data_IF_019165613423
#
_entry.id   IF_019165613423
#
_cell.length_a   1.000
_cell.length_b   1.000
_cell.length_c   1.000
_cell.angle_alpha   90.00
_cell.angle_beta   90.00
_cell.angle_gamma   90.00
#
_symmetry.space_group_name_H-M   'P 1'
#
loop_
_entity.id
_entity.type
_entity.pdbx_description
1 polymer ?
#
# COMPACT_ATOMS: atom_id res chain seq x y z
N UNK A 1 -2.04 -35.53 -11.72
CA UNK A 1 -2.02 -35.22 -9.95
C UNK A 1 -1.67 -33.69 -10.25
N UNK A 2 -0.32 -33.43 -11.25
CA UNK A 2 0.13 -32.09 -11.20
C UNK A 2 -0.65 -30.76 -12.00
N UNK A 3 -1.85 -30.82 -12.84
CA UNK A 3 -2.16 -29.74 -13.03
C UNK A 3 -3.21 -29.55 -12.07
N UNK A 4 -3.93 -30.05 -11.05
CA UNK A 4 -4.75 -29.28 -10.26
C UNK A 4 -3.73 -28.68 -9.35
N UNK A 5 -2.59 -29.11 -8.79
CA UNK A 5 -1.59 -28.27 -7.65
C UNK A 5 -1.10 -27.00 -8.35
N UNK A 6 -0.97 -26.62 -9.97
CA UNK A 6 -0.30 -25.29 -10.35
C UNK A 6 -1.33 -24.69 -10.68
N UNK A 7 -2.82 -24.95 -10.50
CA UNK A 7 -4.17 -24.35 -10.20
C UNK A 7 -4.44 -23.31 -9.08
N UNK A 8 -4.03 -24.57 -8.10
CA UNK A 8 -4.41 -23.90 -6.80
C UNK A 8 -3.50 -22.58 -6.22
N UNK A 9 -1.90 -23.18 -6.20
CA UNK A 9 -0.85 -22.06 -6.63
C UNK A 9 -0.84 -21.02 -7.34
N UNK A 10 -1.70 -20.63 -8.88
CA UNK A 10 -1.85 -19.74 -9.08
C UNK A 10 -3.05 -18.68 -8.34
N UNK A 11 -4.05 -19.97 -7.86
CA UNK A 11 -5.25 -19.10 -7.14
C UNK A 11 -4.67 -18.11 -5.95
N UNK A 12 -3.81 -18.95 -5.31
CA UNK A 12 -3.11 -18.25 -3.69
C UNK A 12 -2.35 -17.23 -4.15
N UNK A 13 -1.67 -16.94 -5.47
CA UNK A 13 -0.86 -15.93 -6.05
C UNK A 13 -1.28 -14.64 -5.66
N UNK A 14 -2.86 -15.25 -6.63
CA UNK A 14 -3.70 -13.66 -7.17
C UNK A 14 -4.05 -13.23 -5.29
N UNK A 15 -4.84 -14.38 -4.90
CA UNK A 15 -5.17 -13.36 -3.68
C UNK A 15 -4.29 -12.77 -2.58
N UNK A 16 -2.93 -13.48 -3.02
CA UNK A 16 -1.90 -12.34 -2.46
C UNK A 16 -1.41 -10.92 -2.96
N UNK A 17 -1.75 -11.00 -4.43
CA UNK A 17 -1.54 -10.15 -5.41
C UNK A 17 -2.58 -9.15 -4.60
N UNK A 18 -4.14 -9.25 -5.02
CA UNK A 18 -5.18 -8.69 -4.36
C UNK A 18 -4.74 -8.31 -2.74
N UNK A 19 -4.40 -8.64 -2.06
CA UNK A 19 -3.92 -8.41 -0.27
C UNK A 19 -3.11 -7.15 -0.28
N UNK A 20 -1.89 -7.23 -1.06
CA UNK A 20 -1.16 -6.30 -1.28
C UNK A 20 -1.55 -5.16 -2.04
N UNK A 21 -2.48 -5.18 -3.21
CA UNK A 21 -2.92 -4.29 -3.51
C UNK A 21 -3.93 -3.28 -2.55
N UNK A 22 -4.76 -3.89 -1.90
CA UNK A 22 -5.95 -3.44 -0.75
C UNK A 22 -4.85 -3.16 -0.05
N UNK A 23 -3.89 -3.03 0.41
CA UNK A 23 -2.91 -2.32 1.24
C UNK A 23 -2.20 -1.09 0.65
N UNK A 24 -1.94 -1.23 -0.55
CA UNK A 24 -1.27 -0.04 -1.29
C UNK A 24 -2.71 0.95 -1.39
N UNK A 25 -3.75 0.63 -1.45
CA UNK A 25 -4.87 1.82 -1.67
C UNK A 25 -5.06 1.96 -0.21
N UNK A 26 -5.38 1.85 0.83
CA UNK A 26 -5.11 1.74 2.10
C UNK A 26 -3.89 3.13 2.62
N UNK A 27 -2.78 2.44 2.13
CA UNK A 27 -1.38 3.70 2.15
C UNK A 27 -1.76 5.01 1.45
N UNK A 28 -2.75 4.87 0.41
CA UNK A 28 -2.99 6.40 -0.17
C UNK A 28 -3.97 6.90 -0.10
N UNK A 29 -4.87 6.09 0.84
CA UNK A 29 -6.09 6.95 1.47
C UNK A 29 -5.66 7.54 2.83
N UNK A 30 -4.79 6.71 3.48
CA UNK A 30 -4.07 7.37 4.76
C UNK A 30 -3.41 8.52 4.55
N UNK A 31 -2.54 8.12 3.56
CA UNK A 31 -1.79 9.62 3.18
C UNK A 31 -2.59 10.64 2.76
N UNK A 32 -3.44 10.31 1.98
CA UNK A 32 -4.75 11.67 1.45
C UNK A 32 -5.40 12.42 3.10
N UNK A 33 -5.36 11.49 3.79
CA UNK A 33 -5.81 12.02 4.97
C UNK A 33 -4.78 12.82 5.96
N UNK A 34 -3.83 13.48 5.61
CA UNK A 34 -2.31 13.97 6.18
C UNK A 34 -2.55 15.86 5.28
N UNK A 35 -3.67 15.70 4.33
CA UNK A 35 -3.74 16.62 3.73
C UNK A 35 -4.79 17.51 3.90
N UNK A 36 -5.72 16.99 4.62
CA UNK A 36 -6.81 17.43 5.30
C UNK A 36 -6.73 18.35 6.75
N UNK A 37 -6.91 19.79 6.69
CA UNK A 37 -6.80 20.39 7.70
C UNK A 37 -7.56 20.49 8.90
N UNK A 38 -8.36 19.44 8.37
CA UNK A 38 -9.88 19.18 9.58
C UNK A 38 -8.77 18.02 11.10
N UNK A 39 -7.97 17.60 10.58
CA UNK A 39 -7.74 16.33 11.41
C UNK A 39 -6.03 16.43 11.70
N UNK A 40 -5.79 16.71 13.39
CA UNK A 40 -5.08 16.90 13.79
C UNK A 40 -5.22 15.22 13.84
N UNK A 41 -3.60 14.90 13.13
CA UNK A 41 -3.60 13.22 12.91
C UNK A 41 -3.06 12.71 14.83
N UNK A 42 -4.09 12.87 14.78
CA UNK A 42 -4.28 12.19 16.75
C UNK A 42 -2.95 11.45 17.29
N UNK A 43 -2.63 10.64 16.31
CA UNK A 43 -1.87 9.42 16.90
C UNK A 43 -0.78 9.16 15.60
N UNK A 44 0.02 9.77 15.13
CA UNK A 44 1.54 9.26 14.15
C UNK A 44 2.24 8.16 14.67
N UNK A 45 2.39 7.12 14.26
CA UNK A 45 3.18 6.07 14.58
C UNK A 45 3.89 6.47 14.75
N UNK A 46 5.05 6.39 16.38
CA UNK A 46 6.77 6.05 16.10
C UNK A 46 7.51 5.82 15.63
N UNK A 47 7.06 5.12 14.92
CA UNK A 47 7.82 4.88 13.63
C UNK A 47 7.97 5.98 12.13
N UNK A 48 7.32 6.53 11.99
CA UNK A 48 6.66 7.91 11.46
C UNK A 48 6.68 9.77 11.78
N UNK A 49 7.15 9.12 13.29
CA UNK A 49 7.36 10.17 13.85
C UNK A 49 8.37 11.18 13.34
N UNK A 50 9.92 10.62 13.16
CA UNK A 50 11.17 11.62 12.57
C UNK A 50 10.82 11.78 11.21
N UNK A 51 9.84 11.22 10.25
CA UNK A 51 9.33 11.96 9.04
C UNK A 51 8.38 13.02 8.91
N UNK A 52 7.38 13.16 10.10
CA UNK A 52 6.78 13.90 10.52
C UNK A 52 7.60 14.96 10.68
N UNK A 53 8.37 14.71 11.71
CA UNK A 53 8.88 15.74 11.79
C UNK A 53 9.75 17.00 11.26
N UNK A 54 10.41 16.09 10.60
CA UNK A 54 11.49 16.63 9.13
C UNK A 54 10.40 17.28 8.09
N UNK A 55 9.33 16.76 8.30
CA UNK A 55 8.74 16.96 6.74
C UNK A 55 7.49 16.94 6.62
N UNK A 56 6.60 17.57 7.95
CA UNK A 56 5.08 18.22 9.00
C UNK A 56 4.23 16.58 7.97
N UNK A 57 3.33 17.45 8.45
CA UNK A 57 2.01 16.52 7.65
C UNK A 57 1.84 16.12 6.23
N UNK A 58 2.19 17.44 5.01
CA UNK A 58 2.04 16.99 3.86
C UNK A 58 3.32 16.09 3.16
N UNK A 59 4.71 16.46 4.15
CA UNK A 59 5.65 15.30 3.77
C UNK A 59 5.20 13.91 3.80
N UNK A 60 4.53 13.69 5.10
CA UNK A 60 4.35 12.02 5.51
C UNK A 60 3.15 11.73 4.59
N UNK A 61 2.41 12.55 4.21
CA UNK A 61 1.29 12.55 3.34
C UNK A 61 1.38 12.08 2.06
N UNK A 62 2.36 13.05 1.04
CA UNK A 62 3.26 12.48 0.23
C UNK A 62 3.76 11.37 0.14
N UNK A 63 4.91 10.93 1.26
CA UNK A 63 5.50 9.94 1.57
C UNK A 63 4.52 8.38 1.05
N UNK A 64 3.64 8.62 1.89
CA UNK A 64 2.67 7.47 2.32
C UNK A 64 1.81 7.46 0.65
N UNK A 65 1.35 8.44 -0.02
CA UNK A 65 0.85 8.08 -1.05
C UNK A 65 1.81 7.54 -2.30
N UNK A 66 2.79 7.83 -2.17
CA UNK A 66 4.08 7.15 -3.07
C UNK A 66 4.25 6.10 -2.82
N UNK A 67 4.33 5.50 -1.47
CA UNK A 67 4.64 4.24 -1.24
C UNK A 67 3.53 3.15 -1.97
N UNK A 68 2.12 3.74 -1.64
CA UNK A 68 0.90 3.05 -1.88
C UNK A 68 0.70 2.96 -3.11
N UNK A 69 1.13 3.91 -4.24
CA UNK A 69 1.30 3.71 -5.80
C UNK A 69 2.02 3.04 -5.97
N UNK A 70 3.48 2.76 -5.49
CA UNK A 70 4.18 1.61 -5.75
C UNK A 70 3.91 0.38 -5.51
N UNK A 71 3.66 0.24 -4.22
CA UNK A 71 2.78 -1.22 -3.78
C UNK A 71 1.52 -1.49 -4.98
N UNK A 72 0.79 -0.68 -5.02
CA UNK A 72 -0.19 -0.58 -6.36
C UNK A 72 0.36 -1.30 -7.58
N UNK A 73 1.30 -0.34 -8.40
CA UNK A 73 1.98 -0.56 -9.39
C UNK A 73 2.88 -2.07 -9.22
N UNK A 74 3.30 -2.49 -8.55
CA UNK A 74 4.38 -3.94 -7.98
C UNK A 74 3.09 -4.90 -7.98
N UNK A 75 1.60 -4.50 -7.53
CA UNK A 75 0.53 -5.81 -7.42
C UNK A 75 0.33 -6.17 -8.94
N UNK A 76 0.46 -5.00 -9.69
CA UNK A 76 -0.46 -5.36 -11.07
C UNK A 76 0.41 -5.50 -12.09
N UNK A 77 1.82 -4.95 -12.25
CA UNK A 77 2.57 -5.54 -12.80
C UNK A 77 3.15 -7.22 -12.93
N UNK A 78 3.22 -7.53 -11.07
CA UNK A 78 3.22 -8.98 -10.72
C UNK A 78 1.74 -9.72 -11.52
N UNK A 79 1.23 -8.80 -11.07
CA UNK A 79 -0.35 -9.85 -11.73
C UNK A 79 -0.14 -9.97 -13.37
N UNK A 80 0.40 -9.11 -13.91
CA UNK A 80 0.52 -9.19 -15.33
C UNK A 80 1.37 -9.98 -16.08
N UNK A 81 2.45 -10.60 -14.99
CA UNK A 81 3.43 -11.42 -15.16
C UNK A 81 2.74 -12.58 -15.16
N UNK A 82 2.28 -13.24 -14.51
CA UNK A 82 1.70 -14.18 -13.78
C UNK A 82 0.55 -14.41 -14.87
N UNK A 83 -0.32 -13.88 -15.42
CA UNK A 83 -1.52 -13.63 -16.33
C UNK A 83 -0.91 -14.60 -17.52
#
# INVERSE_FOLDING_TARGET
MSIQKNKVTKLNIRIRLLIIFSLGVGFVIYGATHFSSEKEVTRIPRILYPLYENFGSAGLGSALIVAGLFIIFYAIFTYKKIK
#
